data_IF_511421094956
#
_entry.id   IF_511421094956
#
_cell.length_a   1.000
_cell.length_b   1.000
_cell.length_c   1.000
_cell.angle_alpha   90.00
_cell.angle_beta   90.00
_cell.angle_gamma   90.00
#
_symmetry.space_group_name_H-M   'P 1'
#
loop_
_entity.id
_entity.type
_entity.pdbx_description
1 polymer ?
#
# COMPACT_ATOMS: atom_id res chain seq x y z
N UNK A 1 -31.15 2.15 -0.09
CA UNK A 1 -30.10 1.27 0.95
C UNK A 1 -29.20 1.05 -0.30
N UNK A 2 -27.99 1.69 -0.16
CA UNK A 2 -27.05 1.83 -1.54
C UNK A 2 -26.16 1.07 -0.61
N UNK A 3 -25.80 0.17 -0.70
CA UNK A 3 -24.06 -0.43 -0.14
C UNK A 3 -22.63 0.61 -1.05
N UNK A 4 -21.83 1.00 -0.60
CA UNK A 4 -20.80 1.23 -1.31
C UNK A 4 -19.96 0.20 -0.77
N UNK A 5 -19.07 -0.17 -1.93
CA UNK A 5 -17.73 -0.64 -1.52
C UNK A 5 -16.60 0.02 -1.76
N UNK A 6 -15.86 -0.75 -0.65
CA UNK A 6 -14.45 -0.07 -0.53
C UNK A 6 -13.48 -0.21 -1.52
N UNK A 7 -12.68 1.01 -1.60
CA UNK A 7 -11.54 0.89 -3.33
C UNK A 7 -10.36 0.43 -2.59
N UNK A 8 -9.86 -0.56 -3.09
CA UNK A 8 -8.82 -1.70 -2.82
C UNK A 8 -7.32 -0.78 -2.75
N UNK A 9 -6.62 -1.47 -1.77
CA UNK A 9 -5.28 -1.08 -1.63
C UNK A 9 -4.59 -2.28 -2.50
N UNK A 10 -3.24 -1.40 -3.08
CA UNK A 10 -2.82 -1.95 -4.47
C UNK A 10 -1.81 -2.83 -3.19
N UNK A 11 -2.09 -3.91 -2.90
CA UNK A 11 -0.85 -4.94 -2.00
C UNK A 11 0.29 -5.27 -3.28
N UNK A 12 1.94 -5.37 -2.34
CA UNK A 12 3.04 -6.02 -3.06
C UNK A 12 2.73 -7.55 -3.57
N UNK A 13 3.21 -8.27 -4.79
CA UNK A 13 3.02 -9.31 -5.21
C UNK A 13 4.08 -9.60 -5.04
N UNK A 14 4.35 -10.67 -3.63
CA UNK A 14 5.84 -11.67 -3.49
C UNK A 14 4.89 -12.83 -3.24
N UNK A 15 4.87 -13.90 -3.90
CA UNK A 15 4.26 -15.46 -4.06
C UNK A 15 4.27 -16.35 -5.82
N UNK A 16 4.85 -15.54 -6.70
CA UNK A 16 4.42 -16.97 -7.58
C UNK A 16 5.44 -17.61 -8.08
N UNK A 17 5.88 -18.68 -7.68
CA UNK A 17 6.94 -19.71 -7.50
C UNK A 17 6.34 -20.79 -6.93
N UNK A 18 5.02 -21.15 -6.91
CA UNK A 18 4.99 -22.47 -6.75
C UNK A 18 3.98 -23.28 -7.77
N UNK A 19 3.63 -22.50 -8.91
CA UNK A 19 2.59 -23.12 -9.56
C UNK A 19 3.57 -23.97 -10.73
N UNK A 20 4.98 -23.78 -11.21
CA UNK A 20 5.45 -24.22 -12.22
C UNK A 20 6.02 -26.03 -12.51
N UNK A 21 5.28 -27.00 -11.60
CA UNK A 21 5.44 -28.82 -11.46
C UNK A 21 4.57 -28.94 -12.04
N UNK A 22 3.39 -28.68 -12.99
CA UNK A 22 2.82 -29.38 -13.98
C UNK A 22 2.62 -29.29 -15.44
N UNK A 23 3.84 -28.65 -15.58
CA UNK A 23 3.51 -29.02 -17.36
C UNK A 23 4.29 -28.80 -18.15
N UNK A 24 4.85 -30.73 -17.58
CA UNK A 24 5.78 -31.26 -18.51
C UNK A 24 5.25 -32.32 -18.75
N UNK A 25 4.56 -33.11 -19.40
CA UNK A 25 3.94 -34.68 -19.99
C UNK A 25 3.47 -34.43 -21.07
N UNK A 26 3.43 -34.03 -22.51
CA UNK A 26 2.95 -34.16 -23.39
C UNK A 26 3.88 -33.89 -24.77
N UNK A 27 5.03 -34.74 -25.04
CA UNK A 27 5.69 -34.58 -26.60
C UNK A 27 5.74 -36.13 -26.66
N UNK A 28 4.81 -36.72 -27.80
CA UNK A 28 5.07 -37.37 -28.88
C UNK A 28 4.08 -37.70 -29.18
N UNK A 29 3.45 -36.98 -30.56
CA UNK A 29 3.34 -38.44 -31.99
C UNK A 29 2.92 -37.21 -32.91
N UNK A 30 2.85 -37.61 -34.40
CA UNK A 30 2.31 -37.15 -35.16
C UNK A 30 2.94 -36.04 -36.63
N UNK A 31 4.11 -36.99 -37.09
CA UNK A 31 4.52 -36.02 -38.35
C UNK A 31 3.53 -36.58 -39.42
N UNK A 32 3.27 -35.53 -40.26
CA UNK A 32 2.30 -34.93 -41.57
C UNK A 32 1.41 -34.04 -40.88
N UNK A 33 1.54 -33.24 -41.33
CA UNK A 33 0.63 -31.96 -41.73
C UNK A 33 0.87 -30.84 -41.90
N UNK A 34 0.30 -29.73 -42.57
CA UNK A 34 -0.14 -28.57 -42.59
C UNK A 34 1.35 -27.74 -41.95
N UNK A 35 2.19 -27.14 -43.25
CA UNK A 35 2.70 -25.98 -43.57
C UNK A 35 2.08 -24.66 -43.09
N UNK A 36 0.89 -24.78 -42.38
CA UNK A 36 -0.12 -23.53 -41.96
C UNK A 36 0.35 -22.93 -40.51
N UNK A 37 0.56 -23.76 -39.75
CA UNK A 37 1.26 -23.54 -38.20
C UNK A 37 2.30 -22.13 -37.81
N UNK A 38 3.37 -22.28 -39.03
CA UNK A 38 4.13 -21.89 -38.49
C UNK A 38 4.05 -20.41 -38.54
N UNK A 39 2.74 -19.66 -39.34
CA UNK A 39 2.64 -18.42 -39.38
C UNK A 39 1.88 -17.81 -38.16
N UNK A 40 1.06 -18.97 -37.53
CA UNK A 40 0.46 -18.17 -36.39
C UNK A 40 1.50 -18.24 -34.90
N UNK A 41 2.34 -18.95 -34.99
CA UNK A 41 3.71 -19.21 -33.54
C UNK A 41 4.68 -17.57 -33.75
N UNK A 42 4.95 -16.91 -34.74
CA UNK A 42 5.02 -15.92 -34.94
C UNK A 42 4.59 -14.49 -34.53
N UNK A 43 3.62 -14.97 -34.89
CA UNK A 43 2.88 -13.94 -34.12
C UNK A 43 2.48 -13.65 -32.81
N UNK A 44 2.52 -15.08 -31.92
CA UNK A 44 2.37 -14.89 -30.34
C UNK A 44 3.73 -15.02 -29.92
N UNK A 45 4.47 -14.37 -30.47
CA UNK A 45 5.85 -13.69 -29.16
C UNK A 45 6.34 -11.90 -29.76
N UNK A 46 5.34 -11.39 -30.71
CA UNK A 46 5.03 -10.10 -30.53
C UNK A 46 3.52 -9.30 -29.90
N UNK A 47 2.98 -10.32 -28.90
CA UNK A 47 2.47 -9.74 -27.47
C UNK A 47 3.64 -9.70 -26.54
N UNK A 48 4.60 -8.49 -26.77
CA UNK A 48 5.22 -7.83 -25.88
C UNK A 48 4.47 -8.08 -24.84
N UNK A 49 4.53 -8.29 -23.59
CA UNK A 49 4.42 -8.30 -21.89
C UNK A 49 4.14 -6.56 -22.12
N UNK A 50 2.27 -6.57 -22.34
CA UNK A 50 1.71 -5.16 -22.00
C UNK A 50 1.91 -5.69 -20.32
N UNK A 51 2.91 -4.94 -19.66
CA UNK A 51 3.44 -4.81 -18.54
C UNK A 51 1.75 -3.44 -18.26
N UNK A 52 1.06 -4.13 -17.14
CA UNK A 52 -0.15 -2.90 -16.99
C UNK A 52 0.14 -1.36 -16.65
N UNK A 53 1.46 -1.05 -17.26
CA UNK A 53 1.92 0.23 -16.60
C UNK A 53 1.28 0.96 -17.79
N UNK A 54 0.16 1.79 -17.02
CA UNK A 54 -0.75 2.56 -17.95
C UNK A 54 -0.08 3.64 -18.86
N UNK A 55 -0.69 4.22 -20.20
CA UNK A 55 0.07 4.85 -21.00
C UNK A 55 0.50 6.12 -20.62
N UNK A 56 1.85 5.70 -20.48
CA UNK A 56 2.63 7.11 -20.06
C UNK A 56 3.44 7.72 -21.38
N UNK A 57 4.01 8.93 -21.02
CA UNK A 57 4.84 9.43 -22.38
C UNK A 57 6.21 10.33 -21.33
N UNK A 58 7.22 10.81 -22.03
CA UNK A 58 8.02 11.17 -21.34
C UNK A 58 7.50 12.52 -20.89
N UNK A 59 8.16 12.89 -20.06
CA UNK A 59 7.59 14.64 -19.56
C UNK A 59 8.11 15.83 -20.48
N UNK A 60 7.56 17.00 -20.69
CA UNK A 60 7.69 18.23 -21.10
C UNK A 60 8.86 18.83 -20.34
N UNK A 61 10.15 19.55 -20.94
CA UNK A 61 10.97 20.17 -20.17
C UNK A 61 10.13 21.23 -18.93
N UNK A 62 8.64 21.53 -18.85
CA UNK A 62 7.86 22.52 -17.73
C UNK A 62 7.92 21.47 -17.19
N UNK A 63 7.42 19.67 -16.49
CA UNK A 63 7.22 19.23 -16.12
C UNK A 63 8.37 18.62 -15.14
N UNK A 64 9.32 18.45 -15.81
CA UNK A 64 10.34 18.07 -15.31
C UNK A 64 11.34 19.13 -14.52
N UNK A 65 10.84 20.61 -14.67
CA UNK A 65 11.34 22.01 -14.23
C UNK A 65 10.09 21.75 -12.58
N UNK A 66 9.25 21.48 -13.11
CA UNK A 66 8.12 21.56 -12.02
C UNK A 66 8.00 20.76 -10.65
N UNK A 67 8.37 19.42 -11.32
CA UNK A 67 8.36 18.41 -10.22
C UNK A 67 9.89 18.35 -9.52
N UNK A 68 11.44 18.67 -10.23
CA UNK A 68 12.70 18.97 -9.14
C UNK A 68 12.08 20.47 -8.27
N UNK A 69 11.99 21.27 -9.16
CA UNK A 69 11.63 22.77 -7.93
C UNK A 69 10.78 21.87 -7.08
N UNK A 70 9.54 21.62 -7.09
CA UNK A 70 8.71 21.18 -6.33
C UNK A 70 9.78 20.35 -4.96
N UNK A 71 10.34 18.94 -5.72
CA UNK A 71 10.85 18.41 -4.44
C UNK A 71 11.79 19.33 -3.46
N UNK A 72 12.65 19.83 -4.61
CA UNK A 72 13.89 20.67 -3.55
C UNK A 72 12.90 21.53 -2.69
N UNK A 73 11.92 22.13 -3.14
CA UNK A 73 11.05 22.81 -1.73
C UNK A 73 10.44 22.03 -0.90
N UNK A 74 10.08 21.25 -1.08
CA UNK A 74 9.84 20.26 -0.23
C UNK A 74 10.83 19.72 0.74
N UNK A 75 11.50 19.19 0.39
CA UNK A 75 12.58 18.65 0.85
C UNK A 75 13.43 19.47 1.73
N UNK A 76 13.86 20.88 1.12
CA UNK A 76 14.18 22.13 2.19
C UNK A 76 13.70 22.57 3.02
N UNK A 77 11.68 22.15 3.13
CA UNK A 77 11.15 22.45 3.77
C UNK A 77 10.84 21.46 5.76
N UNK A 78 11.39 20.47 5.22
CA UNK A 78 11.96 19.33 6.11
C UNK A 78 13.14 19.20 6.96
N UNK A 79 12.75 18.89 8.41
CA UNK A 79 14.01 19.03 9.72
C UNK A 79 15.37 18.07 9.01
N UNK A 80 16.30 18.77 8.70
CA UNK A 80 17.82 17.76 8.20
C UNK A 80 17.98 17.25 9.61
N UNK A 81 18.03 17.96 10.92
CA UNK A 81 18.61 17.06 12.44
C UNK A 81 18.05 16.16 12.47
N UNK A 82 18.25 14.55 12.51
CA UNK A 82 18.36 13.58 12.74
C UNK A 82 18.52 13.32 14.52
N UNK A 83 17.07 13.03 14.90
CA UNK A 83 17.02 12.87 16.75
C UNK A 83 18.04 12.02 16.99
N UNK A 84 18.92 12.40 18.14
CA UNK A 84 19.82 11.44 18.48
C UNK A 84 19.71 9.80 18.97
N UNK A 85 20.15 8.79 18.10
CA UNK A 85 19.96 7.39 18.34
C UNK A 85 18.96 7.21 17.42
N UNK A 86 18.18 7.84 16.14
CA UNK A 86 17.58 7.37 15.26
C UNK A 86 18.47 7.56 13.88
N UNK A 87 18.22 7.08 12.49
CA UNK A 87 18.56 7.25 11.15
C UNK A 87 17.50 7.65 10.64
N UNK A 88 17.67 7.68 9.46
CA UNK A 88 16.69 7.90 8.52
C UNK A 88 17.04 6.79 7.74
N UNK A 89 16.21 6.05 7.49
CA UNK A 89 15.72 4.79 7.29
C UNK A 89 14.77 4.61 5.68
N UNK A 90 14.38 5.74 5.25
CA UNK A 90 13.88 5.91 4.28
C UNK A 90 13.89 7.20 3.79
N UNK A 91 13.40 7.75 2.48
CA UNK A 91 13.96 9.04 2.33
C UNK A 91 13.34 9.11 0.62
N UNK A 92 12.46 10.07 -0.11
CA UNK A 92 12.46 10.36 -1.52
C UNK A 92 13.65 10.92 -1.97
N UNK A 93 14.02 9.91 -3.02
CA UNK A 93 15.07 9.99 -4.02
C UNK A 93 14.23 11.39 -5.07
N UNK A 94 15.60 12.37 -5.30
CA UNK A 94 15.20 13.57 -6.08
C UNK A 94 15.76 12.71 -7.63
N UNK A 95 15.08 11.73 -8.49
CA UNK A 95 15.16 11.03 -9.31
C UNK A 95 14.76 12.02 -10.38
N UNK A 96 15.23 11.70 -11.75
CA UNK A 96 14.76 12.42 -12.67
C UNK A 96 13.56 12.02 -13.03
N UNK A 97 12.44 12.65 -13.00
CA UNK A 97 11.00 12.46 -13.44
C UNK A 97 11.10 11.92 -15.09
N UNK A 98 10.97 10.16 -15.36
CA UNK A 98 11.11 9.84 -16.17
C UNK A 98 9.66 9.32 -17.44
N UNK A 99 8.69 9.22 -16.40
CA UNK A 99 7.55 8.99 -16.87
C UNK A 99 6.31 9.76 -16.62
N UNK A 100 5.28 10.26 -17.01
CA UNK A 100 3.98 10.66 -16.43
C UNK A 100 3.14 10.63 -17.81
N UNK A 101 1.53 10.26 -16.49
CA UNK A 101 0.61 9.61 -17.66
C UNK A 101 0.14 11.02 -18.39
N UNK A 102 -1.09 10.11 -19.10
CA UNK A 102 -1.09 10.78 -20.40
C UNK A 102 -1.99 12.04 -19.88
N UNK A 103 -3.30 12.18 -19.15
CA UNK A 103 -4.23 12.30 -18.67
C UNK A 103 -3.28 13.91 -17.65
N UNK A 104 -2.38 13.69 -17.46
CA UNK A 104 -1.30 15.02 -16.08
C UNK A 104 -1.58 16.27 -16.71
N UNK A 105 -1.78 16.42 -17.81
CA UNK A 105 -2.20 17.51 -18.26
C UNK A 105 -3.32 18.26 -17.58
N UNK A 106 -4.35 17.70 -17.74
CA UNK A 106 -5.71 18.38 -17.05
C UNK A 106 -6.19 18.53 -15.78
N UNK A 107 -5.22 17.92 -15.14
CA UNK A 107 -5.57 18.18 -13.16
C UNK A 107 -3.79 19.01 -13.09
N UNK A 108 -3.65 19.21 -12.02
CA UNK A 108 -2.66 19.63 -11.15
C UNK A 108 -1.94 18.58 -10.95
N UNK A 109 -0.23 18.63 -11.48
CA UNK A 109 0.56 17.42 -11.23
C UNK A 109 0.73 17.28 -9.60
N UNK A 110 0.49 16.29 -9.27
CA UNK A 110 1.04 15.78 -7.79
C UNK A 110 2.19 14.87 -7.61
N UNK A 111 2.83 15.52 -6.65
CA UNK A 111 4.50 15.73 -6.25
C UNK A 111 4.76 15.06 -5.04
N UNK A 112 4.75 13.72 -4.43
CA UNK A 112 5.06 13.45 -3.25
C UNK A 112 6.19 13.64 -2.97
N UNK A 113 7.11 13.96 -1.54
CA UNK A 113 8.13 13.63 -1.30
C UNK A 113 8.01 13.03 0.82
N UNK A 114 8.65 12.53 0.87
CA UNK A 114 8.39 11.56 2.27
C UNK A 114 9.70 11.51 2.65
N UNK A 115 9.92 11.74 4.22
CA UNK A 115 11.14 11.50 4.90
C UNK A 115 10.38 10.27 6.33
N UNK A 116 11.40 9.36 6.55
CA UNK A 116 11.26 8.17 7.77
C UNK A 116 12.52 8.39 8.40
N UNK A 117 12.16 8.39 10.15
CA UNK A 117 12.90 8.00 10.76
C UNK A 117 13.05 7.17 11.75
N UNK A 118 14.03 6.56 11.96
CA UNK A 118 13.57 5.33 12.56
C UNK A 118 14.82 5.19 13.68
N UNK A 119 14.46 4.62 14.75
CA UNK A 119 14.95 4.48 16.43
C UNK A 119 15.48 2.41 15.59
N UNK A 120 16.79 2.25 15.09
CA UNK A 120 17.07 1.04 14.85
C UNK A 120 17.57 0.45 16.09
N UNK A 121 17.72 0.54 17.13
CA UNK A 121 18.02 -0.24 18.46
C UNK A 121 16.66 -0.45 18.80
N UNK A 122 15.88 -0.08 18.63
CA UNK A 122 14.51 -0.15 19.42
C UNK A 122 13.58 -0.89 18.21
N UNK A 123 13.66 -1.19 16.92
CA UNK A 123 13.54 -1.75 15.96
C UNK A 123 14.02 -3.10 15.81
N UNK A 124 15.08 -3.47 15.63
CA UNK A 124 16.01 -4.56 16.18
C UNK A 124 15.70 -5.11 17.35
N UNK A 125 15.41 -4.93 18.80
CA UNK A 125 15.38 -4.99 19.66
C UNK A 125 13.62 -5.70 19.67
N UNK A 126 12.92 -5.52 19.07
CA UNK A 126 11.02 -5.88 18.60
C UNK A 126 11.76 -7.23 17.65
N UNK A 127 12.45 -6.95 16.58
CA UNK A 127 12.30 -7.77 15.64
C UNK A 127 12.66 -9.20 16.13
N UNK A 128 13.93 -8.85 16.80
CA UNK A 128 14.72 -10.41 17.74
C UNK A 128 13.93 -11.31 18.21
N UNK A 129 12.59 -10.46 18.94
CA UNK A 129 11.64 -10.66 20.20
C UNK A 129 10.70 -11.48 19.52
N UNK A 130 10.84 -10.92 18.30
CA UNK A 130 9.31 -11.35 17.19
C UNK A 130 9.84 -12.42 16.17
N UNK A 131 10.68 -12.79 15.68
CA UNK A 131 11.33 -13.91 15.21
C UNK A 131 11.11 -15.52 15.58
N UNK A 132 11.70 -15.15 16.90
CA UNK A 132 11.83 -16.73 17.96
C UNK A 132 10.17 -16.80 18.14
N UNK A 133 9.52 -16.00 18.37
CA UNK A 133 7.71 -16.68 18.32
C UNK A 133 7.15 -16.97 17.92
N UNK A 134 7.13 -15.96 16.38
CA UNK A 134 6.83 -16.12 15.13
C UNK A 134 6.95 -17.07 14.70
N UNK A 135 8.36 -18.00 14.31
CA UNK A 135 9.05 -19.18 13.91
C UNK A 135 8.65 -20.38 14.79
N UNK A 136 8.26 -20.18 16.55
CA UNK A 136 8.03 -21.26 17.24
C UNK A 136 6.26 -21.50 16.70
N UNK A 137 5.65 -20.47 16.41
CA UNK A 137 3.97 -20.85 16.04
C UNK A 137 3.83 -21.34 14.20
N UNK A 138 4.95 -20.65 13.78
CA UNK A 138 5.00 -21.04 11.77
C UNK A 138 5.51 -22.35 12.09
N UNK A 139 6.88 -22.85 12.51
CA UNK A 139 7.53 -24.13 12.48
C UNK A 139 6.82 -25.10 12.17
N UNK A 140 5.42 -25.33 12.61
CA UNK A 140 4.73 -26.39 11.95
C UNK A 140 3.39 -26.17 11.35
N UNK A 141 2.58 -27.16 10.56
CA UNK A 141 1.31 -26.60 9.98
C UNK A 141 0.66 -26.86 11.27
N UNK A 142 -0.47 -26.13 11.03
CA UNK A 142 -1.87 -25.59 12.22
C UNK A 142 -2.93 -26.63 11.97
N UNK A 143 -2.79 -27.21 10.68
CA UNK A 143 -3.72 -28.62 10.33
C UNK A 143 -2.83 -29.35 10.21
N UNK A 144 -3.41 -30.83 10.68
CA UNK A 144 -2.79 -32.10 10.56
C UNK A 144 -3.13 -32.37 9.51
N UNK A 145 -1.83 -33.40 8.86
CA UNK A 145 -1.26 -34.50 8.15
C UNK A 145 -3.09 -35.16 7.61
N UNK A 146 -3.65 -35.60 8.85
CA UNK A 146 -5.04 -36.39 8.45
C UNK A 146 -5.69 -35.53 7.66
N UNK A 147 -6.22 -34.38 8.51
CA UNK A 147 -6.97 -33.23 8.05
C UNK A 147 -6.79 -33.03 6.36
N UNK A 148 -5.36 -32.81 6.09
CA UNK A 148 -5.18 -32.84 4.84
C UNK A 148 -5.67 -33.60 3.50
N UNK A 149 -5.12 -34.87 4.08
CA UNK A 149 -5.09 -36.32 3.55
C UNK A 149 -6.66 -36.63 3.31
N UNK A 150 -7.49 -36.15 4.23
CA UNK A 150 -8.80 -36.36 4.36
C UNK A 150 -9.50 -35.31 3.55
N UNK A 151 -9.16 -34.21 2.97
CA UNK A 151 -9.58 -32.82 2.44
C UNK A 151 -9.18 -33.45 1.05
N UNK A 152 -7.98 -33.86 0.40
CA UNK A 152 -7.51 -34.69 -1.04
C UNK A 152 -8.61 -36.00 -1.39
N UNK A 153 -8.76 -36.45 -0.61
CA UNK A 153 -9.58 -37.84 -0.23
C UNK A 153 -11.30 -37.44 -1.27
N UNK A 154 -11.74 -36.22 -0.50
CA UNK A 154 -12.93 -35.88 -0.88
C UNK A 154 -12.90 -35.12 -2.06
N UNK A 155 -11.90 -34.49 -2.64
CA UNK A 155 -11.34 -33.93 -3.79
C UNK A 155 -11.72 -34.91 -4.72
N UNK A 156 -11.01 -36.05 -4.73
CA UNK A 156 -10.86 -36.77 -5.57
C UNK A 156 -12.40 -37.54 -5.98
N UNK A 157 -12.88 -38.27 -4.52
CA UNK A 157 -14.68 -38.50 -5.03
C UNK A 157 -15.29 -37.77 -5.32
N UNK A 158 -15.24 -35.96 -5.57
CA UNK A 158 -15.66 -35.00 -6.21
C UNK A 158 -15.70 -34.99 -7.96
N UNK A 159 -14.70 -35.48 -8.00
CA UNK A 159 -14.43 -35.37 -9.47
C UNK A 159 -14.71 -36.79 -10.33
N UNK A 160 -14.86 -37.88 -9.15
CA UNK A 160 -15.32 -39.32 -9.34
C UNK A 160 -16.76 -39.38 -9.80
N UNK A 161 -17.57 -38.65 -8.86
CA UNK A 161 -18.66 -38.80 -8.46
C UNK A 161 -19.52 -37.42 -10.29
N UNK A 162 -18.66 -36.22 -10.45
CA UNK A 162 -19.15 -35.88 -11.15
C UNK A 162 -18.77 -36.32 -12.95
N UNK A 163 -17.71 -37.11 -12.95
CA UNK A 163 -18.08 -38.00 -14.04
C UNK A 163 -18.54 -39.06 -14.08
N UNK A 164 -19.37 -39.40 -12.92
CA UNK A 164 -20.64 -40.58 -13.33
C UNK A 164 -21.82 -39.53 -13.23
N UNK A 165 -21.87 -38.47 -13.63
CA UNK A 165 -23.09 -37.27 -13.72
C UNK A 165 -24.04 -37.64 -12.29
N UNK A 166 -23.52 -37.54 -11.07
CA UNK A 166 -24.11 -37.81 -9.66
C UNK A 166 -24.21 -36.68 -8.91
N UNK A 167 -24.80 -36.09 -9.13
CA UNK A 167 -24.84 -34.64 -9.11
C UNK A 167 -25.45 -34.69 -7.36
N UNK A 168 -26.27 -35.77 -6.84
CA UNK A 168 -26.58 -35.50 -5.48
C UNK A 168 -24.96 -35.38 -4.61
N UNK A 169 -24.89 -36.75 -4.93
CA UNK A 169 -23.10 -37.12 -4.46
C UNK A 169 -22.40 -35.91 -4.44
N UNK A 170 -22.11 -35.40 -5.51
CA UNK A 170 -21.41 -34.10 -5.88
C UNK A 170 -21.66 -33.15 -4.58
N UNK A 171 -22.89 -32.59 -4.16
CA UNK A 171 -23.26 -31.40 -3.43
C UNK A 171 -23.13 -32.20 -2.29
N UNK A 172 -23.67 -33.52 -1.76
CA UNK A 172 -23.15 -34.02 -0.35
C UNK A 172 -21.24 -34.00 -0.21
N UNK A 173 -20.80 -34.20 -0.91
CA UNK A 173 -19.51 -34.19 -0.64
C UNK A 173 -18.97 -32.78 -0.62
N UNK A 174 -19.19 -31.89 -1.47
CA UNK A 174 -18.82 -30.98 -1.94
C UNK A 174 -19.24 -29.78 0.12
N UNK A 175 -20.21 -30.11 0.76
CA UNK A 175 -21.00 -29.82 1.86
C UNK A 175 -20.04 -30.36 2.94
N UNK A 176 -19.35 -31.28 2.67
CA UNK A 176 -18.16 -31.89 4.19
C UNK A 176 -16.70 -31.36 3.11
N UNK A 177 -16.81 -30.99 2.37
CA UNK A 177 -15.55 -30.13 1.75
C UNK A 177 -15.43 -28.59 2.27
N UNK A 178 -16.56 -27.80 2.28
CA UNK A 178 -16.41 -26.84 2.94
C UNK A 178 -16.36 -27.18 4.80
N UNK A 179 -17.16 -28.02 5.53
CA UNK A 179 -16.69 -28.18 6.69
C UNK A 179 -15.93 -28.28 7.03
N UNK A 180 -14.67 -29.41 6.12
CA UNK A 180 -13.19 -29.22 6.14
C UNK A 180 -12.45 -28.52 5.98
N UNK A 181 -12.48 -27.19 5.08
CA UNK A 181 -12.13 -26.10 5.05
C UNK A 181 -12.78 -25.18 6.14
N UNK A 182 -13.60 -24.95 7.05
CA UNK A 182 -14.05 -24.41 8.06
C UNK A 182 -13.09 -24.80 9.00
N UNK A 183 -12.29 -26.05 9.29
CA UNK A 183 -11.41 -26.60 9.85
C UNK A 183 -10.32 -25.91 9.80
N UNK A 184 -9.96 -25.50 8.45
CA UNK A 184 -8.37 -24.82 8.13
C UNK A 184 -9.10 -24.00 8.10
N UNK A 185 -9.60 -23.18 8.03
CA UNK A 185 -9.80 -21.67 8.50
C UNK A 185 -9.82 -20.93 9.92
N UNK A 186 -10.32 -21.81 10.54
CA UNK A 186 -10.29 -22.04 11.75
C UNK A 186 -8.78 -21.94 12.52
N UNK A 187 -8.13 -23.16 12.48
CA UNK A 187 -7.31 -23.34 12.26
C UNK A 187 -5.75 -22.30 12.14
N UNK A 188 -6.37 -21.40 10.97
CA UNK A 188 -5.01 -20.22 10.51
C UNK A 188 -5.99 -19.10 11.16
N UNK A 189 -6.59 -19.05 11.19
CA UNK A 189 -7.28 -18.15 12.05
C UNK A 189 -6.76 -18.00 13.44
N UNK A 190 -6.57 -19.09 14.05
CA UNK A 190 -5.92 -19.16 15.59
C UNK A 190 -4.96 -18.76 15.31
N UNK A 191 -3.66 -19.04 14.38
CA UNK A 191 -2.57 -18.43 14.26
C UNK A 191 -2.29 -16.71 13.82
N UNK A 192 -2.95 -16.60 12.63
CA UNK A 192 -3.45 -15.16 12.38
C UNK A 192 -3.21 -14.09 13.70
N UNK A 193 -4.20 -14.66 14.56
CA UNK A 193 -4.71 -14.15 15.64
C UNK A 193 -3.72 -13.43 16.38
N UNK A 194 -2.66 -14.89 16.81
CA UNK A 194 -1.38 -15.07 17.45
C UNK A 194 -0.60 -14.12 16.99
N UNK A 195 -0.05 -14.29 16.14
CA UNK A 195 0.89 -13.32 15.12
C UNK A 195 0.49 -12.17 15.50
N UNK A 196 -0.71 -11.58 15.17
CA UNK A 196 -1.19 -9.81 15.97
C UNK A 196 -0.92 -9.60 17.14
N UNK A 197 -1.22 -10.66 17.56
CA UNK A 197 -0.58 -10.66 19.41
C UNK A 197 0.81 -10.36 19.38
N UNK A 198 1.60 -11.32 19.16
CA UNK A 198 3.00 -10.93 18.96
C UNK A 198 2.90 -9.56 18.46
N UNK A 199 2.74 -9.29 17.07
CA UNK A 199 3.09 -8.16 16.50
C UNK A 199 2.63 -7.09 17.90
N UNK A 200 1.94 -6.86 18.28
CA UNK A 200 1.62 -6.15 19.12
C UNK A 200 2.46 -5.95 20.40
N UNK A 201 2.84 -7.11 20.25
CA UNK A 201 3.51 -7.09 21.81
C UNK A 201 5.13 -6.55 21.50
N UNK A 202 5.61 -6.27 20.25
CA UNK A 202 7.20 -6.22 19.75
C UNK A 202 7.03 -5.11 19.27
N UNK A 203 5.93 -4.41 18.35
CA UNK A 203 6.09 -3.10 17.48
C UNK A 203 5.74 -1.85 18.67
N UNK A 204 7.14 -1.20 19.18
CA UNK A 204 6.80 -0.26 20.22
C UNK A 204 6.69 1.01 19.76
N UNK A 205 5.84 1.54 20.30
CA UNK A 205 5.24 2.89 20.30
C UNK A 205 6.85 3.77 20.41
N UNK A 206 6.88 4.66 19.45
CA UNK A 206 7.91 5.84 19.74
C UNK A 206 9.72 4.98 18.62
N UNK A 207 8.52 4.02 17.46
CA UNK A 207 9.84 3.10 17.15
C UNK A 207 10.30 4.27 15.84
N UNK A 208 9.41 4.93 14.97
CA UNK A 208 9.12 5.58 13.94
C UNK A 208 8.89 7.21 14.15
N UNK A 209 9.24 7.95 12.77
CA UNK A 209 8.64 9.22 12.73
C UNK A 209 8.59 9.31 11.33
N UNK A 210 7.47 9.47 10.84
CA UNK A 210 7.32 9.34 9.22
C UNK A 210 6.72 10.74 8.65
N UNK A 211 7.11 11.49 7.68
CA UNK A 211 6.39 12.86 7.24
C UNK A 211 6.50 12.12 6.07
N UNK A 212 5.13 13.01 5.06
CA UNK A 212 4.70 12.94 3.85
C UNK A 212 4.33 14.13 3.35
N UNK A 213 5.34 15.12 2.68
CA UNK A 213 4.70 15.78 1.91
C UNK A 213 4.27 15.92 0.35
N UNK A 214 2.95 16.37 0.61
CA UNK A 214 2.12 16.04 -1.44
C UNK A 214 2.05 16.91 -1.83
N UNK A 215 2.14 18.03 -3.21
CA UNK A 215 2.43 18.71 -3.43
C UNK A 215 1.12 18.28 -4.25
N UNK A 216 -0.07 19.45 -4.78
CA UNK A 216 -1.01 19.07 -5.69
C UNK A 216 -2.01 17.84 -5.35
N UNK A 217 -2.22 17.27 -3.80
CA UNK A 217 -3.39 16.23 -3.67
C UNK A 217 -4.65 16.73 -3.16
N UNK A 218 -5.24 16.44 -4.24
CA UNK A 218 -6.86 17.40 -4.53
C UNK A 218 -7.78 16.41 -2.97
N UNK A 219 -7.56 15.87 -2.44
CA UNK A 219 -8.25 15.03 -1.49
C UNK A 219 -7.37 14.47 -0.35
N UNK A 220 -7.18 14.59 0.87
CA UNK A 220 -6.70 13.49 1.84
C UNK A 220 -7.95 13.14 3.01
N UNK A 221 -8.13 11.62 3.08
CA UNK A 221 -8.95 11.27 4.04
C UNK A 221 -8.23 11.04 5.00
N UNK A 222 -9.05 11.48 6.31
CA UNK A 222 -9.15 11.54 7.53
C UNK A 222 -8.54 10.60 8.81
N UNK A 223 -8.32 10.06 9.65
CA UNK A 223 -8.07 9.23 10.33
C UNK A 223 -8.94 9.18 11.39
N UNK A 224 -10.14 7.82 11.66
CA UNK A 224 -11.13 7.84 12.52
C UNK A 224 -10.62 8.46 13.55
N UNK A 225 -11.47 9.48 13.96
CA UNK A 225 -11.51 10.29 15.32
C UNK A 225 -10.55 11.24 15.23
N UNK A 226 -10.02 11.81 14.24
CA UNK A 226 -9.51 13.05 13.62
C UNK A 226 -10.14 14.42 14.52
N UNK A 227 -9.60 14.87 15.54
CA UNK A 227 -10.17 16.65 15.98
C UNK A 227 -8.97 17.31 15.01
N UNK A 228 -10.05 18.39 15.01
CA UNK A 228 -9.35 19.94 13.98
C UNK A 228 -8.65 20.52 15.14
N UNK A 229 -7.53 20.96 14.71
CA UNK A 229 -6.84 21.83 15.14
C UNK A 229 -6.48 23.02 14.03
N UNK A 230 -4.97 23.68 14.36
CA UNK A 230 -4.24 24.46 14.03
C UNK A 230 -3.04 24.44 13.87
N UNK A 231 -1.87 24.36 12.90
CA UNK A 231 -1.18 24.25 12.78
C UNK A 231 -0.40 25.54 11.85
N UNK A 232 0.77 26.45 12.49
CA UNK A 232 1.43 27.76 11.60
C UNK A 232 0.00 28.16 11.01
N UNK A 233 -0.92 28.34 11.30
CA UNK A 233 -2.20 28.99 11.15
C UNK A 233 -2.92 28.26 9.49
N UNK A 234 -2.53 27.28 9.56
CA UNK A 234 -3.29 26.14 8.16
C UNK A 234 -4.09 25.32 9.17
N UNK A 235 -5.64 25.37 8.92
CA UNK A 235 -6.36 24.14 9.05
C UNK A 235 -5.60 22.52 9.45
N UNK A 236 -5.55 22.16 10.58
CA UNK A 236 -4.97 20.76 10.90
C UNK A 236 -6.02 20.03 11.44
N UNK A 237 -5.52 18.22 11.22
CA UNK A 237 -6.27 17.36 11.96
C UNK A 237 -5.52 16.36 12.56
N UNK A 238 -5.89 15.73 14.03
CA UNK A 238 -4.53 15.14 14.63
C UNK A 238 -5.64 13.89 14.82
N UNK A 239 -5.39 12.68 14.58
CA UNK A 239 -5.84 11.62 15.07
C UNK A 239 -5.02 10.89 16.26
N UNK A 240 -5.50 9.91 17.03
CA UNK A 240 -4.52 9.26 18.12
C UNK A 240 -4.02 7.90 17.40
N UNK A 241 -2.92 7.33 17.68
CA UNK A 241 -2.15 6.40 17.31
C UNK A 241 -3.14 4.74 17.62
N UNK A 242 -3.42 4.00 16.85
CA UNK A 242 -3.99 3.11 16.62
C UNK A 242 -3.18 1.73 16.36
N UNK A 243 -3.80 0.67 16.63
CA UNK A 243 -3.07 -0.42 15.88
C UNK A 243 -3.82 -1.24 14.72
N UNK A 244 -3.44 -0.88 13.48
CA UNK A 244 -4.03 -1.94 13.01
C UNK A 244 -4.53 -3.46 12.52
N UNK A 245 -5.39 -3.91 11.97
CA UNK A 245 -5.57 -5.32 11.75
C UNK A 245 -4.86 -6.45 11.97
N UNK A 246 -3.66 -5.82 11.26
CA UNK A 246 -2.51 -6.99 11.42
C UNK A 246 -1.55 -6.60 12.96
N UNK A 247 -2.36 -6.03 13.93
CA UNK A 247 -1.06 -5.70 15.03
C UNK A 247 -0.45 -4.75 15.39
N UNK A 248 0.17 -4.23 13.86
CA UNK A 248 1.38 -3.16 13.74
C UNK A 248 0.53 -1.56 14.32
N UNK A 249 1.53 -0.59 15.23
CA UNK A 249 1.07 -0.08 15.56
C UNK A 249 1.37 1.33 14.69
N UNK A 250 0.44 1.98 14.63
CA UNK A 250 0.61 3.45 13.66
C UNK A 250 0.74 4.42 14.85
N UNK A 251 1.29 5.50 14.95
CA UNK A 251 2.08 6.58 15.88
C UNK A 251 0.69 7.65 15.96
N UNK A 252 0.59 8.90 16.36
CA UNK A 252 -0.27 9.88 16.36
C UNK A 252 -0.03 10.48 15.02
N UNK A 253 -1.26 10.80 13.88
CA UNK A 253 -0.87 11.14 12.94
C UNK A 253 -1.45 13.50 13.27
N UNK A 254 -0.67 14.06 12.18
CA UNK A 254 -1.14 15.13 12.55
C UNK A 254 -0.98 15.65 10.98
N UNK A 255 -1.66 15.80 10.20
CA UNK A 255 -2.19 16.37 8.54
C UNK A 255 -2.75 17.72 8.80
N UNK A 256 -1.47 18.27 8.23
CA UNK A 256 -2.18 19.86 8.03
C UNK A 256 -2.37 20.11 6.31
N UNK A 257 -3.22 21.23 5.79
CA UNK A 257 -4.00 21.62 4.86
C UNK A 257 -3.41 22.92 4.67
N UNK A 258 -2.71 22.96 3.40
CA UNK A 258 -1.94 24.36 2.96
C UNK A 258 -2.09 24.72 1.51
N UNK A 259 -2.75 26.24 1.42
CA UNK A 259 -3.39 26.29 -0.25
C UNK A 259 -5.05 26.77 0.05
N UNK A 260 -5.51 27.36 -0.76
CA UNK A 260 -6.83 27.82 -0.44
C UNK A 260 -8.00 27.03 -0.80
N UNK A 261 -8.98 27.15 -0.86
CA UNK A 261 -10.42 26.60 -1.15
C UNK A 261 -10.52 24.81 -0.05
N UNK A 262 -9.72 24.64 0.78
CA UNK A 262 -10.19 23.25 1.44
C UNK A 262 -11.52 23.50 2.18
N UNK A 263 -11.90 21.97 1.88
CA UNK A 263 -13.46 21.95 2.53
C UNK A 263 -14.06 20.33 3.16
N UNK A 264 -14.11 20.02 4.23
CA UNK A 264 -14.59 18.66 4.91
C UNK A 264 -15.73 18.44 4.06
N UNK A 265 -15.98 17.00 3.66
CA UNK A 265 -16.69 16.37 3.52
C UNK A 265 -17.71 15.97 4.54
N UNK A 266 -19.14 15.93 3.92
CA UNK A 266 -20.16 15.84 4.89
C UNK A 266 -19.56 14.28 6.15
N UNK A 267 -19.82 14.44 7.33
CA UNK A 267 -18.52 13.30 8.42
C UNK A 267 -17.25 13.37 8.95
N UNK A 268 -16.81 14.23 7.97
CA UNK A 268 -15.56 15.03 8.00
C UNK A 268 -14.76 13.73 8.20
N UNK A 269 -15.03 13.06 6.76
CA UNK A 269 -14.31 11.39 6.91
C UNK A 269 -12.70 11.80 5.45
N UNK A 270 -13.54 12.54 5.09
CA UNK A 270 -11.99 13.42 4.22
C UNK A 270 -12.10 15.08 3.97
N UNK A 271 -10.64 15.36 3.70
CA UNK A 271 -10.43 16.72 3.34
C UNK A 271 -10.45 17.30 1.70
N UNK A 272 -11.47 17.77 1.49
CA UNK A 272 -11.14 18.15 -0.58
C UNK A 272 -11.06 19.29 -0.37
N UNK A 273 -10.11 19.97 -1.64
CA UNK A 273 -9.93 21.13 -2.55
C UNK A 273 -10.70 21.26 -3.78
N UNK A 274 -11.13 22.46 -3.80
CA UNK A 274 -11.66 22.88 -5.32
C UNK A 274 -10.52 23.58 -5.83
N UNK A 275 -9.58 22.78 -6.86
CA UNK A 275 -8.64 23.25 -8.11
C UNK A 275 -9.22 24.38 -8.87
N UNK A 276 -8.14 25.20 -8.44
CA UNK A 276 -8.26 26.66 -9.42
C UNK A 276 -8.43 26.24 -10.89
N UNK A 277 -9.32 26.63 -11.17
CA UNK A 277 -9.79 26.46 -12.79
C UNK A 277 -8.80 27.30 -13.72
N UNK A 278 -8.72 26.54 -14.47
CA UNK A 278 -7.63 27.39 -15.79
C UNK A 278 -5.67 27.68 -15.21
N UNK A 279 -5.85 27.21 -14.23
CA UNK A 279 -4.74 26.89 -13.47
C UNK A 279 -3.56 26.02 -14.60
N UNK A 280 -2.14 26.50 -14.83
CA UNK A 280 -1.32 25.29 -15.48
C UNK A 280 -1.18 24.04 -14.51
N UNK A 281 -1.34 22.84 -14.94
CA UNK A 281 -0.71 21.67 -14.52
C UNK A 281 0.46 21.65 -13.54
N UNK A 282 1.57 22.51 -13.86
CA UNK A 282 2.25 22.32 -13.24
C UNK A 282 2.72 23.75 -12.41
N UNK A 283 1.30 24.13 -12.18
CA UNK A 283 1.22 25.12 -10.94
C UNK A 283 0.87 24.38 -9.30
N UNK A 284 1.74 24.59 -8.17
CA UNK A 284 1.55 24.59 -7.17
C UNK A 284 0.62 25.16 -6.49
N UNK A 285 -0.85 24.19 -6.15
CA UNK A 285 -2.03 25.06 -5.78
C UNK A 285 -2.31 24.71 -3.76
N UNK A 286 -1.84 23.16 -4.04
CA UNK A 286 -1.88 22.85 -2.35
C UNK A 286 -0.48 21.67 -1.82
N UNK A 287 -0.56 21.76 -0.87
CA UNK A 287 0.74 20.88 0.00
C UNK A 287 -0.17 20.18 0.98
N UNK A 288 -0.43 19.57 1.25
CA UNK A 288 -0.60 18.03 2.89
C UNK A 288 0.72 18.11 3.19
N UNK A 289 0.73 18.21 4.29
CA UNK A 289 1.95 17.24 5.60
C UNK A 289 1.14 16.70 6.20
N UNK A 290 1.48 15.43 5.87
CA UNK A 290 1.43 14.26 7.28
C UNK A 290 2.28 13.98 7.85
N UNK A 291 2.32 14.04 9.00
CA UNK A 291 3.20 13.91 10.58
C UNK A 291 2.48 12.77 10.87
N UNK A 292 3.57 11.35 11.10
CA UNK A 292 2.93 10.51 12.08
C UNK A 292 4.05 10.86 13.14
N UNK A 293 3.66 10.78 14.50
CA UNK A 293 5.16 10.68 15.28
C UNK A 293 4.51 10.02 16.55
N UNK A 294 4.85 9.71 17.40
CA UNK A 294 4.57 9.82 18.97
C UNK A 294 4.30 11.21 19.66
N UNK A 295 3.27 10.93 20.35
CA UNK A 295 3.01 12.10 20.88
C UNK A 295 3.73 13.34 21.66
N UNK A 296 4.71 12.60 22.66
CA UNK A 296 5.67 13.28 23.04
C UNK A 296 6.60 14.25 22.31
N UNK A 297 6.74 13.63 20.75
CA UNK A 297 7.44 14.29 19.64
C UNK A 297 7.12 15.18 18.76
N UNK A 298 5.32 14.66 18.83
CA UNK A 298 4.73 15.33 17.32
C UNK A 298 4.61 17.08 17.44
N UNK A 299 4.90 17.16 18.74
CA UNK A 299 4.64 18.71 18.69
C UNK A 299 5.99 19.62 18.31
N UNK A 300 7.38 18.98 18.85
CA UNK A 300 8.39 19.70 18.72
C UNK A 300 9.17 19.52 17.20
N UNK A 301 8.68 18.11 16.26
CA UNK A 301 8.76 17.81 15.21
C UNK A 301 8.04 18.66 13.90
N UNK A 302 6.72 19.00 14.78
CA UNK A 302 5.50 20.12 13.58
C UNK A 302 6.58 21.18 13.71
N UNK A 303 7.10 21.54 14.89
CA UNK A 303 7.79 23.13 14.91
C UNK A 303 8.93 23.26 14.25
N UNK A 304 9.61 22.29 13.80
CA UNK A 304 10.82 21.98 12.85
C UNK A 304 10.52 22.23 11.77
N UNK A 305 9.21 22.12 10.95
CA UNK A 305 9.23 22.04 9.43
C UNK A 305 9.28 23.61 9.09
N UNK A 306 9.75 23.84 8.56
CA UNK A 306 9.52 25.06 7.62
C UNK A 306 8.58 25.60 6.63
N UNK A 307 7.47 26.07 7.97
CA UNK A 307 6.07 26.41 7.35
C UNK A 307 6.09 27.61 6.08
N UNK A 308 6.53 28.86 6.92
CA UNK A 308 6.90 29.59 5.78
C UNK A 308 7.83 30.03 4.27
N UNK A 309 8.50 28.84 4.55
CA UNK A 309 9.40 28.01 3.17
C UNK A 309 8.12 27.52 2.26
N UNK A 310 7.20 26.34 2.76
CA UNK A 310 6.52 25.26 1.97
C UNK A 310 5.53 27.14 1.19
N UNK A 311 5.27 28.06 2.46
CA UNK A 311 4.29 29.28 1.91
C UNK A 311 4.66 29.50 0.81
N UNK A 312 6.09 30.45 1.30
CA UNK A 312 6.78 30.41 -0.54
C UNK A 312 6.73 29.89 -1.44
N UNK A 313 7.01 28.56 -1.50
CA UNK A 313 6.66 27.96 -2.49
C UNK A 313 5.05 27.99 -3.14
N UNK A 314 4.42 27.84 -2.65
CA UNK A 314 2.80 28.28 -2.90
C UNK A 314 2.54 29.35 -3.36
N UNK A 315 3.61 30.58 -2.94
CA UNK A 315 3.17 31.69 -3.72
C UNK A 315 3.71 32.02 -4.60
N UNK A 316 4.96 31.51 -5.18
CA UNK A 316 5.51 31.68 -6.79
C UNK A 316 4.98 31.28 -7.72
N UNK A 317 3.26 30.95 -7.27
CA UNK A 317 3.05 30.38 -8.69
C UNK A 317 1.24 31.40 -9.07
#
# INVERSE_FOLDING_TARGET
>A
MLFVAPIGVCGMEEGGKVLQMVGVAMAARGKCASRVVAGCIILLFLATTAHGDGTGRKPTPAEQEFYRSTQDALAAALPADVPEGWEITDQAESDELEVVGIETGTRPMEVTYYLQWTNVALQEQGEEKAADQISAITGSSPVSDEDVAEYERLAVKVAEAAAAGDIETVRVLRQQMAEQAAVFNKAFGEVDEKIVEINRAITAPDSHVAMYLFANRLSQSLEPGAVRTVVAGYPAFRAKGYYTPSGEWHEETTTVFMGKGWFATPGDAAYQVSVVAKAPHTSLQTVVAVIEADPRRTGSIVEMIDWPALQAALDQN
#
